data_IF_860387844228
#
_entry.id   IF_860387844228
#
_cell.length_a   1.000
_cell.length_b   1.000
_cell.length_c   1.000
_cell.angle_alpha   90.00
_cell.angle_beta   90.00
_cell.angle_gamma   90.00
#
_symmetry.space_group_name_H-M   'P 1'
#
loop_
_entity.id
_entity.type
_entity.pdbx_description
1 polymer ?
#
# COMPACT_ATOMS: atom_id res chain seq x y z
N UNK A 1 -11.12 -0.62 -22.20
CA UNK A 1 -10.02 0.55 -22.12
C UNK A 1 -9.35 -0.09 -21.21
N UNK A 2 -7.73 -0.04 -21.25
CA UNK A 2 -6.54 -0.19 -19.90
C UNK A 2 -6.55 0.80 -19.70
N UNK A 3 -6.53 0.64 -18.13
CA UNK A 3 -5.97 2.08 -17.17
C UNK A 3 -4.69 2.11 -17.36
N UNK A 4 -4.35 3.26 -17.99
CA UNK A 4 -2.77 3.87 -17.66
C UNK A 4 -2.38 4.53 -16.76
N UNK A 5 -1.42 4.47 -16.15
CA UNK A 5 -0.66 5.51 -14.94
C UNK A 5 0.31 6.36 -15.43
N UNK A 6 0.60 7.31 -15.43
CA UNK A 6 1.62 8.00 -15.43
C UNK A 6 3.17 7.27 -14.47
N UNK A 7 2.44 7.19 -13.63
CA UNK A 7 3.43 6.75 -11.84
C UNK A 7 2.97 5.56 -11.30
N UNK A 8 3.82 4.61 -10.81
CA UNK A 8 3.02 3.73 -9.98
C UNK A 8 4.46 3.38 -8.50
N UNK A 9 4.11 3.11 -7.49
CA UNK A 9 5.21 3.23 -6.25
C UNK A 9 4.49 2.36 -5.17
N UNK A 10 5.25 0.78 -5.21
CA UNK A 10 4.54 0.37 -3.97
C UNK A 10 5.22 0.78 -2.68
N UNK A 11 4.89 0.84 -1.75
CA UNK A 11 5.49 1.15 -0.33
C UNK A 11 5.21 -0.17 0.46
N UNK A 12 5.51 -0.10 1.39
CA UNK A 12 5.58 -1.13 2.96
C UNK A 12 6.08 -0.21 4.48
N UNK A 13 4.24 -0.48 5.06
CA UNK A 13 4.85 0.14 6.22
C UNK A 13 4.62 -1.44 6.96
N UNK A 14 5.96 -1.44 7.99
CA UNK A 14 5.71 -2.36 9.12
C UNK A 14 5.25 -1.02 10.38
N UNK A 15 4.36 -2.26 11.24
CA UNK A 15 3.91 -2.19 12.40
C UNK A 15 3.95 -3.41 13.17
N UNK A 16 3.89 -2.47 14.43
CA UNK A 16 4.22 -3.52 15.51
C UNK A 16 3.09 -3.59 16.33
N UNK A 17 2.43 -4.75 16.32
CA UNK A 17 1.43 -5.35 17.29
C UNK A 17 1.21 -6.09 18.36
N UNK A 18 0.58 -6.15 19.58
CA UNK A 18 0.09 -6.99 20.82
C UNK A 18 -0.65 -7.55 20.46
N UNK A 19 -1.13 -9.02 19.94
CA UNK A 19 -1.46 -10.32 20.07
C UNK A 19 -1.42 -11.44 20.82
N UNK A 20 -2.86 -11.92 21.77
CA UNK A 20 -2.42 -12.65 22.49
C UNK A 20 -1.08 -12.49 23.65
N UNK A 21 -0.65 -11.23 23.92
CA UNK A 21 0.24 -10.75 24.93
C UNK A 21 1.21 -10.50 24.24
N UNK A 22 1.55 -11.00 23.22
CA UNK A 22 3.01 -11.18 22.44
C UNK A 22 2.92 -10.15 21.90
N UNK A 23 4.16 -9.62 21.24
CA UNK A 23 4.40 -8.50 20.15
C UNK A 23 5.16 -9.53 18.88
N UNK A 24 3.94 -9.14 17.85
CA UNK A 24 4.24 -8.88 16.28
C UNK A 24 4.42 -8.67 15.14
N UNK A 25 5.94 -8.36 14.37
CA UNK A 25 5.45 -7.09 13.62
C UNK A 25 4.78 -7.78 12.20
N UNK A 26 3.64 -6.80 11.87
CA UNK A 26 3.10 -7.44 10.64
C UNK A 26 3.35 -5.83 10.06
N UNK A 27 3.39 -6.57 8.33
CA UNK A 27 3.40 -5.53 7.37
C UNK A 27 2.24 -4.92 6.59
N UNK A 28 1.85 -4.30 5.96
CA UNK A 28 1.02 -3.63 4.93
C UNK A 28 1.47 -3.65 3.42
N UNK A 29 1.69 -3.70 2.50
CA UNK A 29 1.82 -3.34 1.14
C UNK A 29 0.67 -1.91 1.09
N UNK A 30 0.96 -1.30 0.28
CA UNK A 30 0.24 -0.14 -0.35
C UNK A 30 1.05 0.04 -1.77
N UNK A 31 0.10 -0.29 -3.05
CA UNK A 31 0.23 0.21 -3.99
C UNK A 31 -0.64 1.63 -4.32
N UNK A 32 0.70 2.92 -4.72
CA UNK A 32 0.32 4.09 -4.96
C UNK A 32 0.04 4.56 -6.54
N UNK A 33 -0.39 5.39 -6.62
CA UNK A 33 -0.57 5.63 -8.64
C UNK A 33 -0.77 7.32 -8.79
N UNK A 34 -0.48 7.41 -9.64
CA UNK A 34 -0.35 9.24 -9.98
C UNK A 34 -1.26 9.00 -11.42
N UNK A 35 -2.50 9.43 -11.45
CA UNK A 35 -3.00 9.24 -13.10
C UNK A 35 -2.44 10.45 -14.08
N UNK A 36 -2.76 10.41 -15.19
CA UNK A 36 -2.42 11.69 -16.30
C UNK A 36 -2.73 12.87 -15.84
N UNK A 37 -4.53 12.93 -15.44
CA UNK A 37 -4.61 14.38 -14.71
C UNK A 37 -3.73 14.90 -13.57
N UNK A 38 -2.73 13.93 -12.79
CA UNK A 38 -1.82 14.40 -12.04
C UNK A 38 -2.61 14.31 -10.45
N UNK A 39 -3.71 13.91 -10.56
CA UNK A 39 -3.88 13.18 -9.32
C UNK A 39 -3.86 11.71 -8.77
N UNK A 40 -3.17 12.01 -7.53
CA UNK A 40 -3.28 10.87 -6.94
C UNK A 40 -4.01 10.01 -6.16
N UNK A 41 -3.69 8.34 -6.26
CA UNK A 41 -4.93 7.50 -5.86
C UNK A 41 -4.47 5.99 -4.96
N UNK A 42 -5.25 5.55 -4.39
CA UNK A 42 -4.77 4.05 -4.16
C UNK A 42 -4.95 2.92 -4.39
N UNK A 43 -4.19 2.53 -5.32
CA UNK A 43 -4.79 1.40 -5.90
C UNK A 43 -5.64 0.26 -4.73
N UNK A 44 -4.16 -0.30 -3.77
CA UNK A 44 -4.69 -1.25 -3.00
C UNK A 44 -3.84 -1.21 -2.02
N UNK A 45 -4.39 -2.07 -0.86
CA UNK A 45 -3.74 -2.45 0.50
C UNK A 45 -3.76 -4.03 0.65
N UNK A 46 -2.34 -4.31 0.36
CA UNK A 46 -2.57 -5.86 0.52
C UNK A 46 -1.74 -5.96 2.45
N UNK A 47 -2.18 -7.12 3.10
CA UNK A 47 -1.25 -7.50 4.76
C UNK A 47 -0.77 -9.06 4.51
N UNK A 48 0.15 -9.06 4.85
CA UNK A 48 0.50 -10.69 4.81
C UNK A 48 0.50 -11.35 6.46
#
# INVERSE_FOLDING_TARGET
MEKVYSFVWPDAIDYKIREDGHYQIKIVYTVLVLHLEGKQDVLGLYQS
#
